data_IF_800920046192
#
_entry.id   IF_800920046192
#
_cell.length_a   1.000
_cell.length_b   1.000
_cell.length_c   1.000
_cell.angle_alpha   90.00
_cell.angle_beta   90.00
_cell.angle_gamma   90.00
#
_symmetry.space_group_name_H-M   'P 1'
#
loop_
_entity.id
_entity.type
_entity.pdbx_description
1 polymer ?
#
# COMPACT_ATOMS: atom_id res chain seq x y z
N UNK A 1 10.93 -9.88 -9.30
CA UNK A 1 9.81 -10.06 -10.16
C UNK A 1 9.30 -8.53 -9.89
N UNK A 2 8.41 -8.16 -10.76
CA UNK A 2 7.36 -6.94 -10.65
C UNK A 2 6.25 -7.04 -11.22
N UNK A 3 5.58 -5.79 -10.63
CA UNK A 3 3.77 -6.00 -10.77
C UNK A 3 3.55 -4.09 -10.78
N UNK A 4 2.26 -4.52 -11.61
CA UNK A 4 1.74 -2.95 -11.29
C UNK A 4 0.92 -3.29 -10.16
N UNK A 5 0.29 -2.57 -9.10
CA UNK A 5 -0.49 -2.66 -8.31
C UNK A 5 -1.44 -1.60 -8.71
N UNK A 6 -2.59 -1.86 -8.64
CA UNK A 6 -3.92 -0.69 -9.29
C UNK A 6 -5.18 -1.01 -8.30
N UNK A 7 -5.83 0.03 -7.82
CA UNK A 7 -6.34 0.25 -6.67
C UNK A 7 -6.89 1.19 -5.84
N UNK A 8 -6.66 0.94 -4.54
CA UNK A 8 -7.49 1.90 -3.80
C UNK A 8 -6.96 2.06 -2.26
N UNK A 9 -6.94 3.52 -1.95
CA UNK A 9 -6.49 3.87 -0.12
C UNK A 9 -7.88 4.06 0.61
N UNK A 10 -7.76 3.74 1.50
CA UNK A 10 -9.06 3.82 2.43
C UNK A 10 -8.64 5.22 3.21
N UNK A 11 -9.04 6.41 3.66
CA UNK A 11 -8.83 6.82 4.54
C UNK A 11 -10.66 7.00 5.65
N UNK A 12 -10.19 7.71 6.86
CA UNK A 12 -10.92 7.99 8.00
C UNK A 12 -10.62 9.02 8.58
N UNK A 13 -11.47 10.36 8.42
CA UNK A 13 -11.75 11.06 9.14
C UNK A 13 -11.79 11.21 10.90
N UNK A 14 -10.70 11.08 11.02
CA UNK A 14 -10.74 10.71 12.78
C UNK A 14 -10.16 12.20 13.55
N UNK A 15 -10.12 11.75 14.74
CA UNK A 15 -9.36 13.11 15.96
C UNK A 15 -8.19 12.84 15.62
N UNK A 16 -6.99 14.42 15.93
CA UNK A 16 -5.40 14.02 15.63
C UNK A 16 -5.07 13.95 16.39
N UNK A 17 -3.92 12.99 16.34
CA UNK A 17 -3.15 12.44 17.80
C UNK A 17 -2.68 14.46 18.59
N UNK A 18 -2.90 14.34 19.84
CA UNK A 18 -2.20 15.21 20.19
C UNK A 18 -2.41 16.72 19.80
N UNK A 19 -3.45 16.70 19.37
CA UNK A 19 -4.30 18.15 19.15
C UNK A 19 -6.10 17.86 18.67
N UNK A 20 -6.02 18.81 20.44
CA UNK A 20 -7.72 18.45 20.92
C UNK A 20 -8.54 19.37 19.97
N UNK A 21 -9.44 19.30 19.30
CA UNK A 21 -10.36 20.06 18.73
C UNK A 21 -9.98 19.98 16.85
N UNK A 22 -8.95 19.38 16.77
CA UNK A 22 -9.05 18.89 15.47
C UNK A 22 -8.52 17.51 14.74
N UNK A 23 -8.76 17.38 13.43
CA UNK A 23 -9.23 16.46 13.11
C UNK A 23 -8.29 15.69 11.80
N UNK A 24 -7.96 14.78 11.08
CA UNK A 24 -7.36 14.69 10.03
C UNK A 24 -7.55 12.75 9.41
N UNK A 25 -7.48 13.33 8.50
CA UNK A 25 -7.29 11.54 7.11
C UNK A 25 -6.51 10.80 8.16
N UNK A 26 -6.78 9.95 8.49
CA UNK A 26 -5.86 8.64 9.03
C UNK A 26 -5.76 7.71 7.96
N UNK A 27 -4.86 7.18 7.61
CA UNK A 27 -4.96 5.94 6.46
C UNK A 27 -5.44 4.98 7.16
N UNK A 28 -6.31 4.40 6.31
CA UNK A 28 -6.92 3.29 6.82
C UNK A 28 -6.54 1.67 6.35
N UNK A 29 -6.36 1.91 5.33
CA UNK A 29 -5.69 0.78 4.48
C UNK A 29 -5.48 0.60 3.00
N UNK A 30 -4.66 -0.07 2.11
CA UNK A 30 -4.71 -0.13 1.05
C UNK A 30 -5.74 -1.57 0.45
N UNK A 31 -6.13 -1.82 -1.01
CA UNK A 31 -6.43 -2.51 -1.74
C UNK A 31 -6.32 -2.49 -2.99
N UNK A 32 -5.42 -3.19 -3.51
CA UNK A 32 -4.95 -3.28 -4.55
C UNK A 32 -4.78 -4.72 -5.79
N UNK A 33 -5.39 -4.48 -6.95
CA UNK A 33 -4.93 -5.92 -7.49
C UNK A 33 -3.52 -5.33 -8.04
N UNK A 34 -2.46 -6.64 -8.31
CA UNK A 34 -1.26 -6.68 -8.68
C UNK A 34 -1.16 -7.79 -9.90
N UNK A 35 -0.84 -6.41 -11.28
CA UNK A 35 -0.72 -7.55 -12.39
C UNK A 35 0.30 -7.19 -13.23
N UNK A 36 0.96 -8.52 -13.91
CA UNK A 36 1.91 -8.23 -14.51
C UNK A 36 2.25 -7.00 -15.60
N UNK A 37 3.36 -7.18 -16.23
CA UNK A 37 3.68 -6.14 -17.23
C UNK A 37 2.63 -5.98 -18.71
N UNK A 38 2.12 -7.20 -18.69
CA UNK A 38 1.10 -7.60 -19.93
C UNK A 38 -0.09 -6.97 -19.22
N UNK A 39 -0.70 -6.74 -18.41
CA UNK A 39 -1.63 -6.08 -17.21
C UNK A 39 -2.45 -7.00 -16.70
N UNK A 40 -1.91 -8.50 -17.17
CA UNK A 40 -2.87 -9.53 -16.44
C UNK A 40 -2.69 -9.76 -14.83
N UNK A 41 -3.41 -9.91 -13.92
CA UNK A 41 -3.55 -10.09 -12.73
C UNK A 41 -2.42 -11.64 -12.09
N UNK A 42 -1.92 -10.69 -11.34
CA UNK A 42 -1.38 -12.21 -10.92
C UNK A 42 -1.10 -12.37 -9.34
N UNK A 43 -1.88 -11.25 -8.72
CA UNK A 43 -1.82 -11.21 -6.96
C UNK A 43 -2.87 -9.72 -6.62
N UNK A 44 -2.60 -9.85 -5.10
CA UNK A 44 -3.48 -9.18 -4.57
C UNK A 44 -2.16 -8.09 -3.72
N UNK A 45 -2.69 -6.52 -3.29
CA UNK A 45 -2.08 -6.15 -2.16
C UNK A 45 -2.93 -5.37 -1.51
N UNK A 46 -2.75 -5.85 0.07
CA UNK A 46 -3.61 -4.90 1.33
C UNK A 46 -3.06 -4.61 2.27
N UNK A 47 -3.81 -4.27 3.27
CA UNK A 47 -3.69 -4.34 4.84
C UNK A 47 -4.54 -3.54 5.36
N UNK A 48 -4.07 -3.06 7.15
CA UNK A 48 -3.14 -3.66 7.34
C UNK A 48 -3.18 -5.28 8.20
N UNK A 49 -1.66 -5.96 8.44
CA UNK A 49 -0.39 -5.46 7.86
C UNK A 49 -0.58 -5.09 6.22
N UNK A 50 0.57 -4.64 5.78
CA UNK A 50 1.09 -4.68 4.34
C UNK A 50 0.93 -6.05 3.92
N UNK A 51 0.22 -6.75 2.96
CA UNK A 51 0.24 -8.17 2.57
C UNK A 51 0.30 -8.41 1.16
N UNK A 52 0.80 -9.32 0.62
CA UNK A 52 1.25 -9.54 -0.74
C UNK A 52 0.91 -11.00 -1.00
N UNK A 53 -0.10 -11.25 -1.79
CA UNK A 53 -0.77 -12.73 -2.06
C UNK A 53 -0.57 -12.66 -3.59
N UNK A 54 -0.06 -13.85 -4.12
CA UNK A 54 0.03 -14.38 -5.67
C UNK A 54 -1.06 -15.22 -5.55
N UNK A 55 -1.36 -15.39 -6.95
CA UNK A 55 -1.95 -16.47 -7.64
C UNK A 55 -2.18 -18.16 -7.07
N UNK A 56 -1.06 -18.03 -7.03
CA UNK A 56 -0.12 -19.35 -6.66
C UNK A 56 -0.33 -20.08 -5.14
N UNK A 57 -1.32 -19.06 -4.50
CA UNK A 57 -1.38 -18.93 -3.31
C UNK A 57 -0.14 -19.13 -2.01
N UNK A 58 0.81 -18.28 -2.56
CA UNK A 58 1.87 -17.76 -1.78
C UNK A 58 1.71 -16.49 -1.21
N UNK A 59 2.12 -16.14 -0.15
CA UNK A 59 1.69 -14.63 1.08
C UNK A 59 2.62 -14.70 1.15
N UNK A 60 3.38 -13.03 1.88
CA UNK A 60 4.10 -11.94 2.59
C UNK A 60 3.43 -11.39 3.36
N UNK A 61 3.74 -10.89 4.45
CA UNK A 61 3.87 -9.47 4.97
C UNK A 61 5.39 -8.93 5.01
N UNK A 62 5.16 -7.83 5.46
CA UNK A 62 7.13 -7.33 5.82
C UNK A 62 6.56 -5.75 6.27
N UNK A 63 7.69 -5.50 6.83
CA UNK A 63 8.21 -4.43 7.56
C UNK A 63 8.77 -3.33 6.91
N UNK A 64 7.77 -2.35 7.12
CA UNK A 64 8.78 -0.73 6.40
C UNK A 64 10.11 -0.55 6.85
N UNK A 65 10.94 -0.27 6.13
CA UNK A 65 12.50 0.06 6.51
C UNK A 65 12.76 1.14 6.11
N UNK A 66 12.28 1.68 5.16
CA UNK A 66 12.63 3.42 4.75
C UNK A 66 11.38 3.70 3.87
N UNK A 67 11.59 5.10 3.75
CA UNK A 67 10.57 6.42 2.79
C UNK A 67 11.37 7.02 1.96
N UNK A 68 10.74 7.46 0.95
CA UNK A 68 11.37 8.50 0.14
C UNK A 68 10.34 9.45 -0.37
N UNK A 69 10.31 10.82 -0.77
CA UNK A 69 9.18 11.61 -1.38
C UNK A 69 9.11 11.05 -2.84
N UNK A 70 7.47 11.00 -2.79
CA UNK A 70 7.42 10.64 -4.54
C UNK A 70 6.81 12.15 -4.85
N UNK A 71 6.30 12.00 -6.49
CA UNK A 71 5.51 13.39 -6.91
C UNK A 71 4.23 13.77 -6.00
N UNK A 72 4.15 15.52 -6.25
CA UNK A 72 3.43 15.80 -5.63
C UNK A 72 1.73 15.02 -5.79
N UNK A 73 1.04 14.94 -5.00
CA UNK A 73 -0.01 14.12 -4.67
C UNK A 73 -0.31 13.04 -4.83
N UNK A 74 1.08 11.80 -4.71
CA UNK A 74 1.26 10.67 -4.10
C UNK A 74 1.89 10.26 -2.94
N UNK A 75 1.70 8.89 -2.76
CA UNK A 75 2.32 8.38 -1.50
C UNK A 75 3.33 8.15 -1.49
N UNK A 76 4.59 8.55 -0.35
CA UNK A 76 5.85 8.28 -0.45
C UNK A 76 6.34 7.06 -1.23
N UNK A 77 7.44 6.63 -1.71
CA UNK A 77 8.52 5.83 -2.32
C UNK A 77 8.14 4.45 -0.96
N UNK A 78 7.99 3.56 -1.07
CA UNK A 78 8.81 2.91 0.50
C UNK A 78 9.65 1.36 -0.15
N UNK A 79 10.12 0.80 1.04
CA UNK A 79 11.53 -0.01 0.99
C UNK A 79 10.42 -1.46 2.21
N UNK A 80 10.75 -1.97 2.33
CA UNK A 80 9.73 -3.06 2.84
C UNK A 80 10.44 -4.15 3.19
N UNK A 81 11.51 -4.57 4.48
CA UNK A 81 11.65 -5.96 4.57
C UNK A 81 10.52 -6.92 4.55
N UNK A 82 10.77 -8.32 3.78
CA UNK A 82 9.89 -9.10 3.74
C UNK A 82 9.82 -10.08 4.70
N UNK A 83 8.96 -10.54 5.75
CA UNK A 83 8.86 -12.05 6.50
C UNK A 83 8.85 -13.17 5.58
N UNK A 84 9.12 -14.34 6.15
CA UNK A 84 9.14 -15.09 5.19
C UNK A 84 7.60 -15.51 4.74
N UNK A 85 7.99 -16.13 3.78
CA UNK A 85 6.77 -16.40 3.05
C UNK A 85 5.59 -17.34 3.06
N UNK A 86 4.59 -17.47 3.27
CA UNK A 86 3.79 -18.95 3.39
C UNK A 86 2.96 -19.67 2.15
N UNK A 87 3.70 -20.63 1.77
CA UNK A 87 3.23 -21.37 0.51
C UNK A 87 4.70 -21.68 -0.33
N UNK A 88 4.80 -22.59 -0.75
CA UNK A 88 5.64 -22.71 -2.05
C UNK A 88 4.65 -21.17 -3.24
N UNK A 89 5.90 -20.70 -3.60
CA UNK A 89 5.56 -20.02 -5.29
C UNK A 89 6.43 -19.05 -5.64
N UNK A 90 5.72 -17.95 -6.19
CA UNK A 90 6.38 -16.75 -6.60
C UNK A 90 6.99 -16.06 -5.20
N UNK A 91 6.30 -16.05 -4.40
CA UNK A 91 7.00 -15.07 -3.19
C UNK A 91 7.88 -15.82 -2.34
N UNK A 92 7.60 -16.98 -2.67
CA UNK A 92 8.80 -17.52 -1.70
C UNK A 92 10.13 -17.25 -2.00
N UNK A 93 11.00 -17.14 -0.81
CA UNK A 93 12.67 -16.24 -0.81
C UNK A 93 12.67 -14.60 -1.61
N UNK A 94 11.56 -14.42 -1.34
CA UNK A 94 11.51 -12.66 -1.12
C UNK A 94 12.21 -12.27 -0.11
N UNK A 95 13.30 -11.47 -0.10
CA UNK A 95 13.47 -10.41 0.77
C UNK A 95 13.26 -8.99 0.99
N UNK A 96 13.17 -8.70 -0.07
CA UNK A 96 12.75 -7.60 -0.02
C UNK A 96 11.72 -6.37 -0.93
N UNK A 97 10.66 -6.03 -0.71
CA UNK A 97 10.00 -5.32 -1.69
C UNK A 97 10.09 -3.91 -1.82
N UNK A 98 10.03 -3.56 -2.80
CA UNK A 98 10.02 -1.56 -2.85
C UNK A 98 8.85 -1.50 -3.92
N UNK A 99 8.13 -0.19 -3.32
CA UNK A 99 7.24 0.59 -4.23
C UNK A 99 7.69 1.96 -4.18
N UNK A 100 7.77 1.64 -5.96
CA UNK A 100 7.95 2.92 -6.91
C UNK A 100 6.70 3.51 -7.50
N UNK A 101 6.73 4.66 -8.68
CA UNK A 101 6.59 5.13 -9.62
C UNK A 101 4.78 5.07 -8.84
N UNK A 102 4.54 6.12 -7.54
CA UNK A 102 3.30 6.11 -6.89
C UNK A 102 2.78 6.77 -7.68
N UNK A 103 1.15 6.69 -7.75
CA UNK A 103 0.13 7.96 -8.18
C UNK A 103 -0.54 7.64 -7.54
N UNK A 104 -1.25 8.59 -6.36
CA UNK A 104 -2.16 9.00 -5.78
C UNK A 104 -2.18 8.44 -4.76
N UNK A 105 -3.54 7.78 -3.93
CA UNK A 105 -3.26 7.24 -2.74
C UNK A 105 -2.96 8.34 -1.75
N UNK A 106 -3.08 9.79 -1.85
CA UNK A 106 -2.82 10.47 -0.53
C UNK A 106 -4.48 10.77 -0.19
N UNK A 107 -4.28 11.33 0.99
CA UNK A 107 -5.32 11.80 1.76
C UNK A 107 -6.65 12.77 0.51
N UNK A 108 -7.58 12.82 0.75
CA UNK A 108 -8.24 13.50 -0.10
C UNK A 108 -8.08 14.52 -0.01
N UNK A 109 -8.61 16.03 -0.85
CA UNK A 109 -8.25 17.45 -0.66
C UNK A 109 -9.80 17.82 0.50
N UNK A 110 -10.93 17.10 0.48
CA UNK A 110 -11.71 17.59 1.26
C UNK A 110 -11.56 17.38 2.47
N UNK A 111 -12.19 18.62 3.57
CA UNK A 111 -12.14 18.73 4.89
C UNK A 111 -12.46 17.71 5.32
N UNK A 112 -11.29 17.46 6.77
CA UNK A 112 -11.69 16.33 7.60
C UNK A 112 -12.04 17.45 9.04
N UNK A 113 -13.19 17.52 9.55
CA UNK A 113 -13.75 18.42 10.57
C UNK A 113 -14.71 17.49 11.40
N UNK A 114 -14.90 18.52 12.64
CA UNK A 114 -15.94 17.44 13.30
C UNK A 114 -17.42 16.99 12.62
N UNK A 115 -17.59 17.36 12.00
CA UNK A 115 -18.96 17.46 11.08
C UNK A 115 -18.61 15.89 10.05
N UNK A 116 -17.25 16.02 9.82
CA UNK A 116 -16.65 14.66 9.00
C UNK A 116 -16.26 13.54 9.94
N UNK A 117 -16.14 13.77 10.93
CA UNK A 117 -15.52 12.47 12.12
C UNK A 117 -16.10 11.11 11.72
N UNK A 118 -15.49 10.34 11.60
CA UNK A 118 -16.22 8.70 11.13
C UNK A 118 -16.41 8.38 10.17
N UNK A 119 -15.92 9.74 9.52
CA UNK A 119 -16.82 9.81 7.81
C UNK A 119 -15.32 8.70 6.69
N UNK A 120 -15.27 8.10 5.77
CA UNK A 120 -14.24 7.18 4.93
C UNK A 120 -14.60 7.90 3.64
N UNK A 121 -13.12 8.00 2.81
CA UNK A 121 -12.94 8.62 1.53
C UNK A 121 -12.01 7.21 1.20
N UNK A 122 -12.04 7.06 0.10
CA UNK A 122 -11.40 6.61 -1.20
C UNK A 122 -11.27 6.93 -2.39
N UNK A 123 -9.77 6.94 -2.40
CA UNK A 123 -8.84 7.65 -3.69
C UNK A 123 -7.62 6.18 -4.38
N UNK A 124 -8.29 6.93 -5.34
CA UNK A 124 -7.34 6.21 -6.50
C UNK A 124 -5.68 6.13 -6.32
N UNK A 125 -5.33 5.18 -6.34
CA UNK A 125 -3.58 4.10 -6.55
C UNK A 125 -3.05 3.45 -7.30
N UNK A 126 -2.17 3.89 -7.80
CA UNK A 126 -1.44 2.66 -8.55
C UNK A 126 0.37 3.23 -7.86
N UNK A 127 0.95 1.77 -7.91
CA UNK A 127 2.46 1.68 -7.77
C UNK A 127 2.85 0.74 -8.55
N UNK A 128 4.29 0.98 -8.48
CA UNK A 128 4.91 -0.62 -9.42
C UNK A 128 5.61 -1.10 -7.94
N UNK A 129 5.32 -2.27 -7.79
CA UNK A 129 6.19 -3.43 -6.98
C UNK A 129 7.44 -4.27 -7.18
N UNK A 130 8.32 -3.70 -7.14
CA UNK A 130 9.27 -4.63 -7.32
C UNK A 130 10.65 -5.75 -6.39
N UNK A 131 10.01 -7.18 -6.35
CA UNK A 131 9.99 -8.36 -5.08
C UNK A 131 11.24 -8.55 -5.79
N UNK A 132 12.21 -8.84 -4.45
CA UNK A 132 14.13 -8.87 -4.60
C UNK A 132 13.92 -10.41 -4.01
N UNK A 133 14.85 -11.01 -4.16
CA UNK A 133 15.72 -12.33 -3.63
C UNK A 133 17.05 -12.15 -3.78
N UNK A 134 17.21 -12.55 -2.40
CA UNK A 134 19.21 -12.70 -2.40
C UNK A 134 19.55 -13.92 -3.62
N UNK A 135 20.55 -13.10 -3.96
CA UNK A 135 21.52 -14.25 -5.34
C UNK A 135 22.51 -14.72 -4.21
#
# INVERSE_FOLDING_TARGET
METVGVGEITYECRDKANAAGQFEWAFVGPQAVLNDRAGQAVGRYFGPPATWVSLDGSQLTGTQLAVAPAQPGSLPLQLVKANPAMGAGALAGVSHIQRVATQGGVAPASPCDAAGRGSRQVVKYQADYIFYKPV
#
